data_IF_301161155029
#
_entry.id   IF_301161155029
#
_cell.length_a   1.000
_cell.length_b   1.000
_cell.length_c   1.000
_cell.angle_alpha   90.00
_cell.angle_beta   90.00
_cell.angle_gamma   90.00
#
_symmetry.space_group_name_H-M   'P 1'
#
loop_
_entity.id
_entity.type
_entity.pdbx_description
1 polymer ?
#
# COMPACT_ATOMS: atom_id res chain seq x y z
N UNK A 1 -6.14 -44.45 36.74
CA UNK A 1 -5.11 -43.66 36.16
C UNK A 1 -4.88 -42.94 35.10
N UNK A 2 -4.70 -41.64 35.05
CA UNK A 2 -5.12 -40.66 34.10
C UNK A 2 -4.24 -40.48 33.30
N UNK A 3 -3.91 -41.36 32.19
CA UNK A 3 -2.47 -41.28 31.17
C UNK A 3 -2.16 -40.44 30.55
N UNK A 4 -0.83 -39.82 31.07
CA UNK A 4 -0.29 -38.42 30.20
C UNK A 4 0.33 -38.83 28.76
N UNK A 5 -0.53 -37.91 27.81
CA UNK A 5 0.05 -38.43 26.77
C UNK A 5 0.87 -36.37 26.19
N UNK A 6 2.37 -37.17 25.58
CA UNK A 6 2.68 -36.35 25.20
C UNK A 6 2.87 -36.07 23.82
N UNK A 7 2.69 -35.17 22.98
CA UNK A 7 3.39 -35.08 21.34
C UNK A 7 3.88 -34.50 21.25
N UNK A 8 5.06 -34.85 20.56
CA UNK A 8 6.25 -34.52 20.17
C UNK A 8 6.24 -34.06 18.18
N UNK A 9 6.33 -32.92 17.81
CA UNK A 9 5.78 -32.73 16.69
C UNK A 9 7.06 -32.77 15.46
N UNK A 10 6.90 -33.43 14.54
CA UNK A 10 8.34 -33.66 14.36
C UNK A 10 8.62 -32.70 12.94
N UNK A 11 9.57 -32.14 12.69
CA UNK A 11 10.24 -30.62 12.19
C UNK A 11 8.94 -30.54 10.34
N UNK A 12 8.73 -29.62 10.23
CA UNK A 12 8.10 -29.33 9.29
C UNK A 12 8.32 -29.40 8.08
N UNK A 13 8.37 -29.98 7.45
CA UNK A 13 8.42 -30.26 5.40
C UNK A 13 6.62 -29.84 5.44
N UNK A 14 6.56 -27.99 4.90
CA UNK A 14 5.74 -27.63 4.08
C UNK A 14 4.10 -27.69 4.63
N UNK A 15 4.00 -27.21 5.82
CA UNK A 15 2.92 -26.85 6.37
C UNK A 15 1.51 -27.48 6.53
N UNK A 16 1.06 -28.04 7.60
CA UNK A 16 -0.67 -28.19 7.55
C UNK A 16 -0.79 -27.34 9.22
N UNK A 17 0.35 -26.95 9.67
CA UNK A 17 0.45 -26.19 11.10
C UNK A 17 -0.73 -24.57 10.99
N UNK A 18 -0.60 -23.66 10.13
CA UNK A 18 -1.32 -22.86 9.83
C UNK A 18 -2.72 -22.56 9.14
N UNK A 19 -3.30 -24.19 9.15
CA UNK A 19 -4.21 -24.39 8.69
C UNK A 19 -5.07 -24.30 10.00
N UNK A 20 -4.62 -25.35 11.03
CA UNK A 20 -5.02 -25.45 12.44
C UNK A 20 -5.11 -24.47 13.29
N UNK A 21 -3.82 -23.60 13.21
CA UNK A 21 -4.01 -22.45 13.65
C UNK A 21 -5.18 -21.69 13.53
N UNK A 22 -5.29 -21.59 11.99
CA UNK A 22 -6.64 -20.71 11.75
C UNK A 22 -7.84 -21.22 12.40
N UNK A 23 -7.95 -22.40 12.57
CA UNK A 23 -9.39 -22.63 13.24
C UNK A 23 -9.60 -22.63 14.38
N UNK A 24 -8.14 -22.59 15.13
CA UNK A 24 -8.04 -21.97 16.32
C UNK A 24 -8.14 -20.57 16.90
N UNK A 25 -8.51 -19.72 15.96
CA UNK A 25 -9.06 -18.08 15.93
C UNK A 25 -8.11 -17.59 16.16
N UNK A 26 -7.15 -18.05 15.77
CA UNK A 26 -5.45 -17.19 15.74
C UNK A 26 -5.59 -17.07 14.26
N UNK A 27 -6.33 -15.88 13.44
CA UNK A 27 -6.15 -15.16 12.60
C UNK A 27 -5.21 -14.80 11.94
N UNK A 28 -3.73 -14.68 12.44
CA UNK A 28 -2.69 -13.90 12.00
C UNK A 28 -1.68 -15.04 12.07
N UNK A 29 -1.72 -16.54 11.04
CA UNK A 29 -0.40 -16.59 10.51
C UNK A 29 0.35 -16.04 9.63
N UNK A 30 0.51 -15.10 10.22
CA UNK A 30 1.58 -14.61 8.60
C UNK A 30 3.24 -15.46 8.23
N UNK A 31 2.69 -15.42 6.81
CA UNK A 31 3.84 -16.46 6.47
C UNK A 31 5.29 -15.67 6.46
N UNK A 32 5.75 -16.28 7.49
CA UNK A 32 7.50 -16.12 7.66
C UNK A 32 8.73 -16.32 6.45
N UNK A 33 8.25 -15.73 4.77
CA UNK A 33 9.43 -16.34 4.39
C UNK A 33 10.83 -15.51 4.82
N UNK A 34 11.59 -16.60 4.95
CA UNK A 34 12.92 -16.13 5.63
C UNK A 34 13.53 -15.35 4.67
N UNK A 35 14.27 -14.00 5.08
CA UNK A 35 15.44 -13.40 3.89
C UNK A 35 16.35 -13.94 3.75
N UNK A 36 16.85 -13.65 2.52
CA UNK A 36 18.33 -14.44 1.60
C UNK A 36 19.58 -14.30 2.69
N UNK A 37 19.04 -12.74 3.22
CA UNK A 37 19.86 -12.27 4.09
C UNK A 37 19.95 -12.67 5.87
N UNK A 38 20.74 -13.59 5.69
CA UNK A 38 20.48 -14.46 7.61
C UNK A 38 19.93 -13.38 8.87
N UNK A 39 19.43 -12.63 9.35
CA UNK A 39 19.19 -12.24 10.48
C UNK A 39 18.71 -13.24 11.49
N UNK A 40 19.80 -13.70 12.00
CA UNK A 40 19.61 -15.02 12.94
C UNK A 40 18.03 -15.06 14.18
N UNK A 41 17.48 -14.19 14.09
CA UNK A 41 16.32 -13.92 15.07
C UNK A 41 14.94 -13.61 14.12
N UNK A 42 14.44 -14.51 13.76
CA UNK A 42 12.77 -14.10 13.25
C UNK A 42 11.92 -12.99 13.14
N UNK A 43 11.95 -12.60 14.61
CA UNK A 43 11.55 -11.31 14.97
C UNK A 43 11.65 -10.35 14.51
N UNK A 44 13.19 -9.96 14.73
CA UNK A 44 13.34 -8.80 13.58
C UNK A 44 13.58 -8.67 12.25
N UNK A 45 13.52 -10.10 11.63
CA UNK A 45 13.32 -9.87 10.01
C UNK A 45 11.60 -10.19 9.49
N UNK A 46 10.78 -10.14 10.89
CA UNK A 46 9.40 -9.76 10.47
C UNK A 46 9.12 -8.40 10.79
N UNK A 47 9.87 -8.19 11.82
CA UNK A 47 9.95 -6.00 11.88
C UNK A 47 10.39 -5.25 10.61
N UNK A 48 11.39 -5.44 10.27
CA UNK A 48 12.09 -5.10 9.38
C UNK A 48 11.55 -5.46 7.94
N UNK A 49 10.45 -6.56 7.25
CA UNK A 49 9.87 -6.28 6.22
C UNK A 49 8.56 -5.81 6.68
N UNK A 50 8.16 -6.05 7.45
CA UNK A 50 7.03 -5.50 7.75
C UNK A 50 7.02 -3.35 7.84
N UNK A 51 7.85 -3.23 8.34
CA UNK A 51 8.31 -1.31 8.19
C UNK A 51 8.56 -1.30 6.87
N UNK A 52 9.66 -2.46 6.34
CA UNK A 52 9.52 -1.49 4.69
C UNK A 52 8.48 -1.90 4.12
N UNK A 53 7.18 -2.89 3.90
CA UNK A 53 6.08 -2.47 3.48
C UNK A 53 5.43 -1.45 3.83
N UNK A 54 5.03 -1.01 5.02
CA UNK A 54 4.44 -0.23 5.39
C UNK A 54 5.46 1.24 4.53
N UNK A 55 6.70 1.40 4.55
CA UNK A 55 7.64 2.74 3.97
C UNK A 55 7.14 2.87 2.68
N UNK A 56 7.05 1.47 2.08
CA UNK A 56 6.74 1.80 0.49
C UNK A 56 5.38 2.21 0.44
N UNK A 57 4.48 1.99 1.19
CA UNK A 57 2.94 2.06 0.24
C UNK A 57 2.79 3.31 0.73
N UNK A 58 3.61 3.64 2.24
CA UNK A 58 3.25 5.35 2.28
C UNK A 58 4.15 6.08 0.99
N UNK A 59 5.53 5.62 1.22
CA UNK A 59 6.50 6.03 -0.03
C UNK A 59 5.48 6.40 -1.75
N UNK A 60 4.56 5.32 -1.98
CA UNK A 60 4.15 5.20 -3.20
C UNK A 60 2.70 6.23 -3.28
N UNK A 61 2.33 6.11 -2.12
CA UNK A 61 1.37 7.31 -2.06
C UNK A 61 1.62 8.89 -2.21
N UNK A 62 2.87 9.16 -1.63
CA UNK A 62 3.58 10.40 -1.71
C UNK A 62 3.60 11.00 -2.74
N UNK A 63 4.28 9.44 -3.53
CA UNK A 63 4.74 10.03 -5.01
C UNK A 63 3.56 10.12 -6.26
N UNK A 64 2.77 9.61 -6.22
CA UNK A 64 1.55 9.34 -7.01
C UNK A 64 0.95 10.73 -6.32
N UNK A 65 0.65 11.24 -5.07
CA UNK A 65 0.20 12.94 -4.85
C UNK A 65 1.26 13.59 -5.56
N UNK A 66 2.61 13.54 -5.08
CA UNK A 66 3.62 14.61 -5.98
C UNK A 66 3.53 14.54 -7.62
N UNK A 67 3.42 13.05 -7.92
CA UNK A 67 3.39 12.90 -9.69
C UNK A 67 1.39 13.70 -10.02
N UNK A 68 1.03 14.08 -9.28
CA UNK A 68 -0.52 14.88 -10.14
C UNK A 68 -0.20 16.26 -10.57
N UNK A 69 -0.82 16.17 -11.35
CA UNK A 69 -0.96 17.65 -12.12
C UNK A 69 -0.66 18.74 -11.57
N UNK A 70 -0.51 19.04 -10.67
CA UNK A 70 -1.35 19.90 -9.98
C UNK A 70 0.61 21.32 -9.84
N UNK A 71 -0.07 22.54 -9.73
CA UNK A 71 0.53 23.51 -10.02
C UNK A 71 1.95 23.77 -8.66
N UNK A 72 1.20 23.35 -7.66
CA UNK A 72 2.37 23.24 -6.14
C UNK A 72 3.09 21.59 -6.05
N UNK A 73 3.19 21.00 -6.87
CA UNK A 73 3.61 19.64 -7.10
C UNK A 73 4.62 19.44 -8.14
N UNK A 74 5.49 18.57 -8.10
CA UNK A 74 6.65 18.14 -9.12
C UNK A 74 5.53 17.67 -10.10
N UNK A 75 4.64 17.10 -10.63
CA UNK A 75 3.97 16.78 -11.62
C UNK A 75 3.42 17.45 -12.49
N UNK A 76 2.92 19.35 -11.92
CA UNK A 76 2.85 20.12 -13.52
C UNK A 76 4.34 20.64 -13.69
N UNK A 77 5.35 20.43 -13.25
CA UNK A 77 6.78 20.82 -14.01
C UNK A 77 7.08 19.61 -15.06
N UNK A 78 6.95 18.82 -14.67
CA UNK A 78 6.75 17.27 -15.44
C UNK A 78 5.86 17.34 -16.96
N UNK A 79 4.54 17.92 -16.68
CA UNK A 79 3.68 18.11 -17.26
C UNK A 79 3.81 18.82 -18.51
N UNK A 80 4.81 20.40 -17.74
CA UNK A 80 5.00 21.50 -18.62
C UNK A 80 6.33 21.22 -19.50
N UNK A 81 7.15 20.37 -19.00
CA UNK A 81 8.55 20.05 -19.99
C UNK A 81 8.21 19.39 -20.86
N UNK A 82 7.01 18.48 -20.90
CA UNK A 82 6.23 17.38 -21.98
C UNK A 82 5.58 17.95 -22.54
N UNK A 83 4.66 19.04 -22.61
CA UNK A 83 4.11 20.07 -23.28
C UNK A 83 4.77 21.05 -23.99
N UNK A 84 5.60 21.92 -23.26
CA UNK A 84 6.69 22.38 -23.98
C UNK A 84 7.15 22.12 -25.39
N UNK A 85 7.68 20.74 -25.71
CA UNK A 85 8.21 19.87 -26.42
C UNK A 85 7.13 19.78 -27.11
N UNK A 86 5.75 20.06 -27.49
CA UNK A 86 4.49 19.84 -28.33
C UNK A 86 3.77 21.05 -28.58
N UNK A 87 3.96 21.85 -27.67
CA UNK A 87 3.35 23.06 -27.77
C UNK A 87 4.18 24.15 -27.16
N UNK A 88 4.25 25.30 -28.27
CA UNK A 88 5.04 26.92 -28.06
C UNK A 88 4.58 27.79 -27.28
N UNK A 89 3.45 27.61 -27.15
CA UNK A 89 2.20 28.70 -26.08
C UNK A 89 1.77 28.38 -25.04
N UNK A 90 3.29 29.31 -23.94
CA UNK A 90 2.75 29.12 -22.24
C UNK A 90 1.85 29.25 -21.79
N UNK A 91 0.65 29.97 -22.22
CA UNK A 91 -0.73 30.23 -22.04
C UNK A 91 -1.57 28.80 -22.21
N UNK A 92 -1.31 28.41 -23.26
CA UNK A 92 -2.25 26.53 -23.30
C UNK A 92 -1.71 25.93 -22.55
N UNK A 93 -0.37 25.71 -22.23
CA UNK A 93 0.10 24.78 -21.31
C UNK A 93 -0.44 25.09 -19.79
N UNK A 94 -0.37 26.70 -19.28
CA UNK A 94 -0.93 27.05 -17.95
C UNK A 94 -2.57 26.61 -17.64
N UNK A 95 -2.77 27.01 -18.83
CA UNK A 95 -4.26 27.05 -18.86
C UNK A 95 -5.13 25.15 -18.97
N UNK A 96 -3.86 24.08 -19.09
CA UNK A 96 -3.97 22.71 -19.41
C UNK A 96 -3.81 22.32 -18.11
N UNK A 97 -2.47 22.79 -17.46
CA UNK A 97 -2.15 22.81 -16.10
C UNK A 97 -3.18 22.63 -15.09
N UNK A 98 -3.93 23.60 -15.29
CA UNK A 98 -4.85 24.41 -13.88
C UNK A 98 -6.10 23.40 -14.51
N UNK A 99 -6.46 22.82 -15.62
CA UNK A 99 -7.80 22.21 -16.20
C UNK A 99 -7.95 20.56 -15.85
N UNK A 100 -6.67 20.24 -16.04
CA UNK A 100 -5.81 19.13 -14.99
C UNK A 100 -6.35 18.70 -13.64
N UNK A 101 -5.66 19.89 -13.09
CA UNK A 101 -5.70 19.40 -11.63
C UNK A 101 -7.38 19.85 -11.19
N UNK A 102 -8.11 20.91 -11.93
CA UNK A 102 -9.76 21.01 -11.13
C UNK A 102 -10.23 19.38 -11.68
N UNK A 103 -9.80 18.82 -12.92
CA UNK A 103 -10.45 17.51 -13.23
C UNK A 103 -10.18 16.51 -12.00
N UNK A 104 -8.58 16.39 -11.43
CA UNK A 104 -8.05 15.47 -10.86
C UNK A 104 -8.83 15.70 -9.65
N UNK A 105 -8.93 16.73 -8.96
CA UNK A 105 -9.32 17.36 -7.46
C UNK A 105 -11.10 16.92 -8.16
N UNK A 106 -11.22 17.71 -8.75
CA UNK A 106 -13.37 16.88 -9.02
C UNK A 106 -13.40 15.11 -8.65
N UNK A 107 -12.83 14.79 -9.88
CA UNK A 107 -12.62 13.05 -9.73
C UNK A 107 -12.38 12.33 -7.79
N UNK A 108 -11.28 13.21 -7.66
CA UNK A 108 -10.57 12.74 -5.95
C UNK A 108 -12.26 13.07 -5.17
N UNK A 109 -12.82 14.35 -5.05
CA UNK A 109 -13.98 14.49 -4.36
C UNK A 109 -15.31 14.01 -4.75
N UNK A 110 -15.08 13.47 -5.78
CA UNK A 110 -16.10 12.34 -6.19
C UNK A 110 -16.16 10.87 -5.77
N UNK A 111 -14.74 10.41 -5.59
CA UNK A 111 -14.59 9.02 -5.14
C UNK A 111 -14.92 9.15 -3.85
N UNK A 112 -14.67 10.29 -2.81
CA UNK A 112 -14.59 10.29 -1.71
C UNK A 112 -16.07 10.46 -1.64
N UNK A 113 -16.73 11.14 -2.17
CA UNK A 113 -18.39 11.38 -1.78
C UNK A 113 -18.96 9.80 -2.40
N UNK A 114 -18.70 9.39 -3.14
CA UNK A 114 -19.20 7.99 -3.27
C UNK A 114 -19.03 7.10 -2.28
N UNK A 115 -17.42 7.05 -1.74
CA UNK A 115 -17.56 5.85 -0.66
C UNK A 115 -18.04 6.44 0.33
N UNK A 116 -18.57 7.85 0.70
CA UNK A 116 -19.58 8.14 1.62
C UNK A 116 -20.79 7.69 1.40
N UNK A 117 -21.09 7.70 -0.01
CA UNK A 117 -22.45 7.44 -0.50
C UNK A 117 -22.73 6.11 -0.16
N UNK A 118 -21.91 5.12 -0.71
CA UNK A 118 -22.26 3.85 -0.69
C UNK A 118 -21.49 2.81 0.62
N UNK A 119 -20.92 3.38 1.33
CA UNK A 119 -20.55 2.78 2.86
C UNK A 119 -21.08 3.13 3.84
N UNK A 120 -21.88 4.18 3.52
CA UNK A 120 -22.88 5.09 4.78
C UNK A 120 -21.55 5.81 5.99
N UNK A 121 -21.92 6.72 6.55
CA UNK A 121 -21.21 7.44 7.39
C UNK A 121 -20.59 6.52 8.62
N UNK A 122 -20.94 5.82 8.77
CA UNK A 122 -20.43 4.50 10.22
C UNK A 122 -21.40 3.70 9.75
N UNK A 123 -20.91 2.83 9.01
CA UNK A 123 -21.62 0.84 9.64
C UNK A 123 -20.12 0.24 10.46
N UNK A 124 -19.67 0.68 11.48
CA UNK A 124 -18.80 -0.47 12.84
C UNK A 124 -19.45 -1.91 13.02
#
# INVERSE_FOLDING_TARGET
SRGNFTYSLKKPINMPLAWVLGELGVKRVDYYFPMKWGIDSPAAEYTIYRTFSWTQLIAINVAIFNMMPIYFLDGSLLLSALLESRIKSEKAIKLLNISLTAICLLLLAANIGFTFKTFGFLQI
#
